data_IF_216278939480
#
_entry.id   IF_216278939480
#
_cell.length_a   1.000
_cell.length_b   1.000
_cell.length_c   1.000
_cell.angle_alpha   90.00
_cell.angle_beta   90.00
_cell.angle_gamma   90.00
#
_symmetry.space_group_name_H-M   'P 1'
#
loop_
_entity.id
_entity.type
_entity.pdbx_description
1 polymer ?
#
# COMPACT_ATOMS: atom_id res chain seq x y z
N UNK A 1 14.15 23.30 -74.33
CA UNK A 1 13.16 23.71 -73.10
C UNK A 1 13.76 24.12 -71.49
N UNK A 2 14.55 24.48 -71.27
CA UNK A 2 14.05 25.17 -70.05
C UNK A 2 13.92 25.18 -68.80
N UNK A 3 15.09 24.90 -68.09
CA UNK A 3 15.56 25.70 -67.25
C UNK A 3 15.10 26.61 -66.23
N UNK A 4 15.16 26.31 -64.51
CA UNK A 4 16.62 26.17 -64.36
C UNK A 4 16.57 26.14 -62.41
N UNK A 5 17.87 25.78 -62.02
CA UNK A 5 18.32 26.07 -60.89
C UNK A 5 19.10 27.15 -61.28
N UNK A 6 20.12 28.14 -60.09
CA UNK A 6 20.69 27.92 -59.01
C UNK A 6 20.40 29.14 -57.65
N UNK A 7 20.61 28.40 -56.67
CA UNK A 7 22.10 29.19 -56.07
C UNK A 7 22.74 28.55 -54.51
N UNK A 8 23.72 29.24 -54.81
CA UNK A 8 24.83 28.15 -54.14
C UNK A 8 25.22 29.08 -52.63
N UNK A 9 25.22 28.46 -51.55
CA UNK A 9 26.66 28.94 -50.52
C UNK A 9 27.25 29.93 -50.63
N UNK A 10 28.15 30.66 -49.90
CA UNK A 10 29.59 30.05 -48.70
C UNK A 10 29.28 30.73 -47.01
N UNK A 11 30.13 30.18 -46.37
CA UNK A 11 31.15 30.04 -45.57
C UNK A 11 31.12 31.50 -44.82
N UNK A 12 31.20 31.91 -43.69
CA UNK A 12 32.92 32.51 -42.82
C UNK A 12 33.25 31.25 -41.69
N UNK A 13 34.65 31.38 -42.04
CA UNK A 13 35.52 30.45 -40.45
C UNK A 13 35.70 31.68 -39.55
N UNK A 14 36.27 30.77 -38.37
CA UNK A 14 37.85 31.06 -37.81
C UNK A 14 37.69 31.18 -36.69
N UNK A 15 38.98 30.85 -35.40
CA UNK A 15 39.78 31.11 -34.61
C UNK A 15 39.56 31.83 -33.63
N UNK A 16 40.01 31.82 -32.11
CA UNK A 16 40.76 31.06 -31.56
C UNK A 16 41.14 31.62 -30.37
N UNK A 17 42.31 31.17 -29.51
CA UNK A 17 42.13 31.18 -27.82
C UNK A 17 43.51 31.79 -27.45
N UNK A 18 43.96 31.54 -26.27
CA UNK A 18 43.56 30.85 -25.08
C UNK A 18 44.33 31.96 -23.56
N UNK A 19 43.93 31.00 -22.40
CA UNK A 19 44.79 31.23 -21.27
C UNK A 19 44.64 32.07 -20.32
N UNK A 20 44.44 32.00 -19.19
CA UNK A 20 45.55 32.06 -17.60
C UNK A 20 45.03 31.13 -16.91
N UNK A 21 45.12 30.31 -16.54
CA UNK A 21 46.72 29.38 -15.57
C UNK A 21 46.64 30.84 -14.25
N UNK A 22 46.43 30.23 -13.16
CA UNK A 22 46.83 30.15 -11.98
C UNK A 22 46.20 30.33 -10.31
N UNK A 23 46.57 30.10 -8.97
CA UNK A 23 47.56 29.07 -8.81
C UNK A 23 46.53 28.27 -7.06
N UNK A 24 47.37 27.32 -6.94
CA UNK A 24 47.13 26.89 -5.47
C UNK A 24 47.36 27.82 -4.27
N UNK A 25 46.83 28.08 -3.42
CA UNK A 25 47.40 28.84 -1.96
C UNK A 25 45.93 28.11 -0.78
N UNK A 26 47.22 27.02 -0.40
CA UNK A 26 47.26 26.96 1.02
C UNK A 26 47.15 28.23 2.05
N UNK A 27 46.58 27.39 3.35
CA UNK A 27 46.45 27.97 4.72
C UNK A 27 44.89 27.86 5.33
N UNK A 28 44.58 27.27 6.35
CA UNK A 28 43.72 27.89 7.62
C UNK A 28 42.45 27.38 7.80
N UNK A 29 42.76 26.53 8.74
CA UNK A 29 42.07 26.20 9.96
C UNK A 29 40.70 27.26 10.33
N UNK A 30 39.70 27.25 10.33
CA UNK A 30 38.89 27.50 11.59
C UNK A 30 37.46 26.72 11.73
N UNK A 31 37.00 26.69 12.41
CA UNK A 31 35.96 25.81 12.49
C UNK A 31 34.61 26.40 12.53
N UNK A 32 33.16 25.61 12.99
CA UNK A 32 32.14 26.15 13.13
C UNK A 32 31.01 25.96 11.88
N UNK A 33 30.19 24.83 12.09
CA UNK A 33 29.34 24.65 10.88
C UNK A 33 28.59 23.60 11.13
N UNK A 34 28.37 22.81 12.53
CA UNK A 34 27.95 22.07 12.74
C UNK A 34 26.31 21.46 11.68
N UNK A 35 26.81 20.65 10.53
CA UNK A 35 25.65 19.90 9.82
C UNK A 35 25.23 19.16 10.66
N UNK A 36 23.58 19.18 11.55
CA UNK A 36 23.37 18.16 12.19
C UNK A 36 23.30 16.88 11.23
N UNK A 37 23.79 15.91 12.23
CA UNK A 37 23.47 14.46 11.48
C UNK A 37 21.68 14.24 11.35
N UNK A 38 21.54 13.80 10.12
CA UNK A 38 20.09 13.67 10.08
C UNK A 38 19.72 11.95 10.79
N UNK A 39 19.62 12.88 11.93
CA UNK A 39 19.23 11.44 12.82
C UNK A 39 17.70 11.41 11.83
N UNK A 40 17.66 10.33 11.35
CA UNK A 40 17.30 8.87 10.56
C UNK A 40 15.62 8.73 12.36
N UNK A 41 14.87 10.13 13.10
CA UNK A 41 13.81 9.07 13.30
C UNK A 41 13.13 7.94 12.36
N UNK A 42 13.67 6.76 12.55
CA UNK A 42 12.32 5.65 12.57
C UNK A 42 11.08 6.32 12.99
N UNK A 43 10.35 6.93 12.69
CA UNK A 43 8.62 6.52 13.19
C UNK A 43 8.33 5.71 12.80
N UNK A 44 8.12 4.65 14.16
CA UNK A 44 7.41 3.16 13.64
C UNK A 44 5.62 3.20 12.50
N UNK A 45 6.18 3.76 11.61
CA UNK A 45 4.71 3.95 10.78
C UNK A 45 4.56 2.97 10.24
N UNK A 46 3.20 2.29 10.19
CA UNK A 46 2.50 0.90 9.67
C UNK A 46 2.65 1.58 8.43
N UNK A 47 3.16 0.72 7.33
CA UNK A 47 2.91 0.81 5.55
C UNK A 47 1.55 0.01 5.38
N UNK A 48 1.63 0.14 4.26
CA UNK A 48 0.10 -0.79 3.67
C UNK A 48 0.50 -1.98 2.96
N UNK A 49 1.95 -2.17 2.75
CA UNK A 49 2.21 -3.58 3.35
C UNK A 49 2.50 -4.50 4.26
N UNK A 50 2.22 -3.84 5.49
CA UNK A 50 1.58 -4.80 6.66
C UNK A 50 0.17 -4.94 6.67
N UNK A 51 -0.78 -3.64 6.28
CA UNK A 51 -1.97 -4.19 5.71
C UNK A 51 -2.46 -5.30 5.20
N UNK A 52 -2.38 -5.16 4.02
CA UNK A 52 -1.67 -6.40 2.79
C UNK A 52 -1.24 -7.44 3.25
N UNK A 53 -0.07 -7.93 4.13
CA UNK A 53 0.00 -9.39 4.78
C UNK A 53 -1.34 -9.55 5.81
N UNK A 54 -1.73 -8.81 6.82
CA UNK A 54 -2.60 -8.70 8.11
C UNK A 54 -4.06 -9.47 6.66
N UNK A 55 -4.27 -8.80 5.79
CA UNK A 55 -5.58 -9.15 5.27
C UNK A 55 -5.09 -10.30 4.60
N UNK A 56 -4.09 -10.66 4.30
CA UNK A 56 -3.55 -12.39 3.30
C UNK A 56 -3.75 -13.21 4.35
N UNK A 57 -3.08 -12.92 5.78
CA UNK A 57 -3.28 -13.49 6.80
C UNK A 57 -4.63 -13.79 7.62
N UNK A 58 -5.44 -13.16 7.57
CA UNK A 58 -7.26 -13.04 7.65
C UNK A 58 -8.08 -13.83 6.73
N UNK A 59 -7.59 -13.60 5.47
CA UNK A 59 -8.30 -14.63 4.49
C UNK A 59 -8.09 -16.05 4.68
N UNK A 60 -6.75 -16.27 4.99
CA UNK A 60 -6.18 -17.82 5.21
C UNK A 60 -6.87 -18.42 6.68
N UNK A 61 -7.04 -17.66 7.36
CA UNK A 61 -7.14 -17.95 8.50
C UNK A 61 -8.51 -18.19 8.72
N UNK A 62 -9.77 -17.27 8.05
CA UNK A 62 -11.16 -17.36 8.22
C UNK A 62 -11.53 -18.77 7.30
N UNK A 63 -11.04 -19.84 6.87
CA UNK A 63 -11.17 -20.70 6.05
C UNK A 63 -11.14 -21.73 7.29
N UNK A 64 -10.54 -21.72 8.52
CA UNK A 64 -10.45 -22.64 9.29
C UNK A 64 -11.90 -22.97 10.25
N UNK A 65 -11.98 -24.03 10.00
CA UNK A 65 -13.18 -24.51 11.26
C UNK A 65 -13.25 -23.83 12.71
N UNK A 66 -12.30 -23.91 12.94
CA UNK A 66 -11.48 -23.61 14.39
C UNK A 66 -11.79 -21.83 14.28
N UNK A 67 -12.11 -21.47 13.40
CA UNK A 67 -11.81 -19.68 13.18
C UNK A 67 -12.81 -18.92 14.44
N UNK A 68 -12.05 -18.34 15.67
CA UNK A 68 -13.69 -18.04 16.13
C UNK A 68 -14.20 -16.78 15.73
N UNK A 69 -15.37 -16.74 15.80
CA UNK A 69 -15.75 -15.78 15.20
C UNK A 69 -15.64 -14.48 15.62
N UNK A 70 -15.68 -13.47 14.90
CA UNK A 70 -14.83 -12.17 14.72
C UNK A 70 -16.46 -11.98 15.99
N UNK A 71 -15.57 -11.11 17.06
CA UNK A 71 -16.80 -10.56 18.26
C UNK A 71 -16.20 -9.40 18.30
N UNK A 72 -17.27 -8.37 18.13
CA UNK A 72 -17.56 -6.80 17.87
C UNK A 72 -18.25 -6.50 18.91
N UNK A 73 -18.71 -6.71 20.39
CA UNK A 73 -19.40 -6.84 21.08
C UNK A 73 -19.92 -5.37 21.22
N UNK A 74 -19.81 -4.19 21.03
CA UNK A 74 -20.22 -3.11 20.76
C UNK A 74 -19.78 -1.69 19.95
N UNK A 75 -19.32 -2.53 18.80
CA UNK A 75 -19.53 -2.60 17.41
C UNK A 75 -18.44 -0.97 17.13
N UNK A 76 -17.30 -1.30 18.19
CA UNK A 76 -16.44 -0.16 18.25
C UNK A 76 -15.30 -0.46 16.95
N UNK A 77 -14.76 -1.74 16.74
CA UNK A 77 -14.15 -1.94 16.35
C UNK A 77 -14.30 -1.47 14.74
N UNK A 78 -15.40 -1.82 14.11
CA UNK A 78 -15.94 -1.82 12.56
C UNK A 78 -16.17 -0.60 12.97
N UNK A 79 -16.82 0.31 13.82
CA UNK A 79 -16.90 2.11 12.94
C UNK A 79 -15.54 2.43 13.36
N UNK A 80 -14.40 1.78 14.09
CA UNK A 80 -13.43 2.54 13.97
C UNK A 80 -12.23 2.07 12.73
N UNK A 81 -12.64 1.09 11.99
CA UNK A 81 -11.99 0.89 10.92
C UNK A 81 -12.90 1.51 9.88
N UNK A 82 -14.29 2.06 9.67
CA UNK A 82 -15.19 2.77 8.63
C UNK A 82 -14.26 4.04 8.80
N UNK A 83 -14.56 4.63 9.87
CA UNK A 83 -13.91 6.17 10.68
C UNK A 83 -12.46 6.17 9.78
N UNK A 84 -11.24 4.97 10.10
CA UNK A 84 -10.08 5.79 9.28
C UNK A 84 -10.02 5.53 7.94
N UNK A 85 -10.64 4.50 7.39
CA UNK A 85 -11.23 3.97 5.85
C UNK A 85 -11.21 5.51 5.06
N UNK A 86 -12.68 5.88 5.89
CA UNK A 86 -13.28 7.48 5.04
C UNK A 86 -12.03 8.32 5.29
N UNK A 87 -11.50 8.82 6.26
CA UNK A 87 -10.59 9.76 6.35
C UNK A 87 -9.51 9.58 5.90
N UNK A 88 -8.79 8.13 5.56
CA UNK A 88 -7.89 8.04 4.42
C UNK A 88 -8.41 8.00 2.70
N UNK A 89 -9.53 8.12 2.47
CA UNK A 89 -10.04 8.27 1.40
C UNK A 89 -10.08 9.63 0.85
N UNK A 90 -10.49 11.14 2.47
CA UNK A 90 -10.45 11.83 1.62
C UNK A 90 -9.15 12.55 1.60
N UNK A 91 -8.20 12.00 2.50
CA UNK A 91 -6.71 12.18 2.23
C UNK A 91 -6.35 12.17 1.10
N UNK A 92 -6.48 10.74 0.41
CA UNK A 92 -6.02 10.50 -1.02
C UNK A 92 -6.83 11.07 -1.68
N UNK A 93 -7.84 12.04 -1.66
CA UNK A 93 -8.89 12.65 -2.82
C UNK A 93 -8.80 13.75 -3.10
N UNK A 94 -7.81 14.51 -1.78
CA UNK A 94 -7.26 15.60 -1.65
C UNK A 94 -6.19 15.96 -1.81
N UNK A 95 -4.97 14.86 -2.05
CA UNK A 95 -3.72 14.40 -2.67
C UNK A 95 -3.82 14.17 -4.12
N UNK A 96 -4.58 13.48 -4.52
CA UNK A 96 -4.93 13.53 -6.17
C UNK A 96 -5.65 15.14 -6.93
N UNK A 97 -6.32 15.76 -6.28
CA UNK A 97 -6.77 17.18 -6.47
C UNK A 97 -5.41 18.00 -6.74
N UNK A 98 -4.34 18.18 -5.43
CA UNK A 98 -3.59 18.92 -5.28
C UNK A 98 -2.83 18.31 -6.69
N UNK A 99 -2.45 17.64 -6.98
CA UNK A 99 -1.46 17.04 -7.74
C UNK A 99 -1.65 17.56 -9.12
N UNK A 100 -3.32 17.34 -9.54
CA UNK A 100 -3.52 18.41 -10.73
C UNK A 100 -3.45 19.93 -10.60
N UNK A 101 -4.04 20.57 -9.39
CA UNK A 101 -3.58 21.60 -9.56
C UNK A 101 -1.92 22.29 -9.58
N UNK A 102 -0.83 21.59 -8.81
CA UNK A 102 0.65 21.92 -9.24
C UNK A 102 0.69 21.30 -10.54
N UNK A 103 0.10 20.37 -11.48
CA UNK A 103 0.55 20.52 -13.12
C UNK A 103 -0.17 21.50 -13.72
N UNK A 104 -1.61 21.84 -13.64
CA UNK A 104 -2.06 22.97 -13.99
C UNK A 104 -1.34 24.37 -14.26
N UNK A 105 -1.12 24.82 -12.72
CA UNK A 105 -0.26 25.91 -12.51
C UNK A 105 1.19 25.89 -13.09
N UNK A 106 1.88 24.73 -13.34
CA UNK A 106 3.10 24.63 -13.71
C UNK A 106 4.02 24.42 -13.53
N UNK A 107 3.83 24.03 -11.92
CA UNK A 107 4.63 24.01 -10.79
C UNK A 107 4.97 22.90 -10.76
N UNK A 108 4.67 21.88 -11.41
CA UNK A 108 5.91 20.46 -11.35
C UNK A 108 5.03 20.10 -13.01
N UNK A 109 5.95 19.22 -13.52
CA UNK A 109 6.06 18.63 -15.05
C UNK A 109 5.00 17.29 -14.66
N UNK A 110 4.37 16.52 -15.83
CA UNK A 110 3.58 15.54 -15.70
C UNK A 110 4.60 14.01 -15.23
N UNK A 111 5.78 14.45 -15.44
CA UNK A 111 6.52 13.39 -15.06
C UNK A 111 7.01 13.64 -14.16
N UNK A 112 6.84 14.36 -13.02
CA UNK A 112 7.63 14.68 -12.10
C UNK A 112 6.37 14.59 -10.88
N UNK A 113 5.26 14.46 -11.44
CA UNK A 113 4.04 14.36 -10.60
C UNK A 113 3.73 12.50 -10.52
N UNK A 114 4.11 11.98 -11.61
CA UNK A 114 4.07 10.67 -11.37
C UNK A 114 4.86 9.99 -10.23
N UNK A 115 6.60 10.51 -10.04
CA UNK A 115 7.79 10.27 -8.79
C UNK A 115 6.84 10.39 -7.86
N UNK A 116 6.56 11.62 -7.43
CA UNK A 116 5.92 13.00 -6.61
C UNK A 116 4.82 11.64 -5.26
N UNK A 117 3.84 11.56 -6.59
CA UNK A 117 2.68 10.95 -5.97
C UNK A 117 2.61 9.56 -6.28
N UNK A 118 3.51 8.59 -6.79
CA UNK A 118 3.64 7.08 -6.96
C UNK A 118 3.19 6.30 -5.13
N UNK A 119 3.94 6.64 -4.49
CA UNK A 119 3.47 6.01 -3.04
C UNK A 119 2.37 5.94 -3.00
N UNK A 120 1.55 6.91 -3.05
CA UNK A 120 0.37 7.30 -3.22
C UNK A 120 -0.71 6.73 -3.60
N UNK A 121 -0.24 6.49 -4.79
CA UNK A 121 -0.86 5.32 -6.28
C UNK A 121 -0.76 4.01 -5.43
N UNK A 122 0.49 3.60 -5.22
CA UNK A 122 0.94 2.12 -4.81
C UNK A 122 0.02 2.07 -3.81
N UNK A 123 -0.03 2.96 -2.35
CA UNK A 123 -1.21 3.03 -1.52
C UNK A 123 -2.69 2.41 -1.67
N UNK A 124 -2.75 3.42 -2.76
CA UNK A 124 -4.67 3.24 -3.00
C UNK A 124 -4.46 1.74 -3.64
N UNK A 125 -3.46 1.39 -4.78
CA UNK A 125 -3.94 0.08 -5.69
C UNK A 125 -3.58 -1.00 -4.27
N UNK A 126 -2.47 -1.12 -3.77
CA UNK A 126 -2.46 -2.11 -2.65
C UNK A 126 -3.37 -2.18 -1.70
N UNK A 127 -4.34 -1.32 -0.92
CA UNK A 127 -5.33 -1.04 0.22
C UNK A 127 -6.73 -1.53 -0.30
N UNK A 128 -6.28 -1.54 -2.18
CA UNK A 128 -8.01 -2.23 -2.07
C UNK A 128 -8.17 -3.96 -1.69
N UNK A 129 -7.10 -4.42 -1.69
CA UNK A 129 -7.36 -5.97 -1.52
C UNK A 129 -7.38 -5.77 -0.06
N UNK A 130 -6.99 -5.09 0.51
CA UNK A 130 -7.54 -4.87 2.30
C UNK A 130 -8.78 -4.52 2.85
N UNK A 131 -9.47 -3.80 1.14
CA UNK A 131 -10.49 -4.04 1.43
C UNK A 131 -11.70 -4.97 1.00
N UNK A 132 -11.31 -5.49 -0.32
CA UNK A 132 -12.00 -6.47 -0.44
C UNK A 132 -12.22 -7.98 0.35
N UNK A 133 -10.75 -8.10 1.49
CA UNK A 133 -10.92 -9.53 1.94
C UNK A 133 -11.66 -8.89 3.26
N UNK A 134 -11.58 -7.48 3.81
CA UNK A 134 -12.27 -7.36 5.29
C UNK A 134 -13.97 -6.86 4.75
N UNK A 135 -14.23 -7.05 3.30
CA UNK A 135 -15.51 -6.85 3.25
C UNK A 135 -16.19 -8.11 2.98
N UNK A 136 -15.15 -9.67 2.60
CA UNK A 136 -15.42 -10.83 2.66
C UNK A 136 -15.20 -11.30 4.15
N UNK A 137 -14.41 -10.95 4.39
CA UNK A 137 -14.39 -11.76 5.81
C UNK A 137 -15.23 -11.57 6.77
N UNK A 138 -15.58 -10.15 6.92
CA UNK A 138 -17.20 -9.51 7.49
C UNK A 138 -18.06 -10.11 6.83
N UNK A 139 -18.77 -10.84 5.98
CA UNK A 139 -19.84 -11.43 5.01
C UNK A 139 -19.62 -12.99 5.87
N UNK A 140 -18.48 -13.33 5.88
CA UNK A 140 -18.59 -14.88 6.07
C UNK A 140 -18.59 -14.38 8.05
N UNK A 141 -18.53 -13.98 8.28
CA UNK A 141 -18.43 -13.85 10.24
C UNK A 141 -19.78 -13.38 10.25
N UNK A 142 -20.66 -12.40 9.42
CA UNK A 142 -22.33 -12.46 9.96
C UNK A 142 -23.22 -13.62 9.51
N UNK A 143 -22.59 -14.59 7.99
CA UNK A 143 -22.97 -16.08 7.71
C UNK A 143 -22.48 -16.67 8.90
N UNK A 144 -21.91 -16.54 9.65
CA UNK A 144 -21.48 -17.86 10.91
C UNK A 144 -22.72 -17.29 11.55
N UNK A 145 -22.80 -16.06 12.27
CA UNK A 145 -23.62 -15.67 13.47
C UNK A 145 -24.90 -14.96 13.26
N UNK A 146 -25.51 -15.41 11.77
CA UNK A 146 -26.65 -15.46 11.45
C UNK A 146 -27.03 -13.88 11.52
N UNK A 147 -26.44 -12.77 11.54
CA UNK A 147 -26.30 -11.33 11.56
C UNK A 147 -26.19 -10.64 10.53
N UNK A 148 -26.48 -9.37 10.08
CA UNK A 148 -25.81 -8.17 9.73
C UNK A 148 -25.33 -7.01 9.48
N UNK A 149 -24.49 -7.15 10.37
CA UNK A 149 -23.94 -6.05 11.64
C UNK A 149 -22.58 -5.79 10.85
N UNK A 150 -22.10 -6.40 10.44
CA UNK A 150 -20.38 -6.40 9.78
C UNK A 150 -20.40 -5.57 8.40
N UNK A 151 -20.78 -6.73 7.76
CA UNK A 151 -21.12 -6.76 6.08
C UNK A 151 -21.37 -5.30 5.73
N UNK A 152 -22.50 -4.68 6.15
CA UNK A 152 -22.82 -3.13 5.59
C UNK A 152 -21.80 -2.77 5.72
N UNK A 153 -21.37 -2.60 6.70
CA UNK A 153 -20.24 -1.83 6.94
C UNK A 153 -19.11 -1.26 6.23
N UNK A 154 -18.46 -3.05 6.25
CA UNK A 154 -17.46 -3.12 5.71
C UNK A 154 -17.07 -3.02 4.19
N UNK A 155 -18.42 -3.41 3.14
CA UNK A 155 -19.23 -3.27 1.93
C UNK A 155 -19.41 -1.77 1.82
N UNK A 156 -19.56 -1.05 2.57
CA UNK A 156 -19.47 0.74 2.16
C UNK A 156 -18.03 1.44 2.30
N UNK A 157 -17.31 0.34 2.74
CA UNK A 157 -15.75 1.56 2.63
C UNK A 157 -15.01 0.66 1.32
N UNK A 158 -15.38 -0.79 1.15
CA UNK A 158 -14.90 -1.48 -0.43
C UNK A 158 -15.68 -0.37 -1.41
N UNK A 159 -16.82 -0.32 -1.50
CA UNK A 159 -17.07 0.45 -2.63
C UNK A 159 -16.86 1.93 -2.58
N UNK A 160 -16.72 2.67 -1.37
CA UNK A 160 -15.78 4.09 -1.54
C UNK A 160 -14.58 3.47 -1.79
N UNK A 161 -14.26 2.56 -1.47
CA UNK A 161 -12.59 2.84 -2.34
C UNK A 161 -12.61 2.54 -3.86
N UNK A 162 -13.29 1.91 -4.03
CA UNK A 162 -13.55 1.61 -5.85
C UNK A 162 -13.56 2.78 -6.45
N UNK A 163 -14.28 3.99 -5.80
CA UNK A 163 -14.41 5.60 -6.54
C UNK A 163 -13.04 6.01 -6.52
N UNK A 164 -12.18 5.67 -5.09
CA UNK A 164 -11.47 6.56 -5.44
C UNK A 164 -9.77 5.59 -6.41
N UNK A 165 -9.97 4.68 -6.34
CA UNK A 165 -9.37 3.48 -7.15
C UNK A 165 -9.36 4.23 -8.96
N UNK A 166 -10.98 4.37 -9.50
CA UNK A 166 -11.44 4.60 -10.56
C UNK A 166 -10.85 6.02 -11.37
N UNK A 167 -10.52 7.06 -9.79
CA UNK A 167 -9.44 7.97 -10.78
C UNK A 167 -8.56 8.12 -10.63
N UNK A 168 -7.65 7.07 -9.84
CA UNK A 168 -6.01 6.13 -9.88
C UNK A 168 -6.09 5.91 -11.35
N UNK A 169 -7.17 4.97 -11.94
CA UNK A 169 -6.40 4.29 -12.87
C UNK A 169 -7.18 4.95 -14.40
N UNK A 170 -7.61 6.38 -14.00
CA UNK A 170 -7.92 7.18 -15.19
C UNK A 170 -6.89 8.30 -15.26
N UNK A 171 -6.29 8.31 -14.01
CA UNK A 171 -4.81 9.14 -14.64
C UNK A 171 -3.82 7.65 -14.99
N UNK A 172 -3.91 6.46 -14.70
CA UNK A 172 -2.86 5.54 -15.34
C UNK A 172 -3.30 5.58 -16.78
N UNK A 173 -4.28 5.36 -17.32
CA UNK A 173 -4.47 5.45 -18.66
C UNK A 173 -3.92 6.68 -19.58
N UNK A 174 -4.33 8.04 -18.52
CA UNK A 174 -3.66 9.03 -19.24
C UNK A 174 -2.04 9.29 -19.52
N UNK A 175 -1.15 8.29 -18.31
CA UNK A 175 -0.04 8.69 -18.17
C UNK A 175 0.93 7.74 -18.96
N UNK A 176 0.26 6.31 -18.98
CA UNK A 176 0.33 5.18 -20.47
C UNK A 176 0.51 5.77 -21.75
N UNK A 177 -0.83 6.47 -21.90
CA UNK A 177 -0.61 7.23 -23.58
C UNK A 177 0.31 8.25 -23.74
N UNK A 178 0.85 8.72 -22.39
CA UNK A 178 1.99 9.57 -22.52
C UNK A 178 3.39 8.98 -22.45
N UNK A 179 3.15 7.81 -22.18
CA UNK A 179 4.72 6.92 -22.32
C UNK A 179 5.53 6.96 -20.67
N UNK A 180 5.02 7.35 -19.94
CA UNK A 180 5.74 7.36 -18.62
C UNK A 180 6.21 6.17 -17.80
N UNK A 181 7.04 5.52 -17.50
CA UNK A 181 7.17 4.53 -16.85
C UNK A 181 6.36 4.29 -16.05
N UNK A 182 6.69 4.96 -15.32
CA UNK A 182 5.87 4.90 -13.75
C UNK A 182 4.63 4.61 -13.93
N UNK A 183 3.89 4.79 -14.48
CA UNK A 183 2.52 4.63 -15.09
C UNK A 183 2.45 2.82 -15.38
N UNK A 184 3.53 2.21 -15.96
CA UNK A 184 3.60 1.25 -17.14
C UNK A 184 3.75 0.25 -15.29
N UNK A 185 4.73 0.50 -14.66
CA UNK A 185 5.17 -0.05 -13.46
C UNK A 185 3.83 -0.27 -11.94
N UNK A 186 2.95 0.98 -12.39
CA UNK A 186 1.60 0.88 -11.28
C UNK A 186 0.62 0.08 -12.08
N UNK A 187 0.64 0.04 -13.52
CA UNK A 187 -0.03 -0.86 -13.69
C UNK A 187 0.21 -2.64 -13.85
N UNK A 188 1.41 -2.63 -13.66
CA UNK A 188 1.76 -3.93 -13.24
C UNK A 188 1.77 -4.30 -11.82
N UNK A 189 1.80 -3.26 -10.93
CA UNK A 189 1.30 -3.66 -9.55
C UNK A 189 0.10 -3.69 -9.48
N UNK A 190 -1.06 -2.88 -10.12
CA UNK A 190 -2.51 -3.11 -9.98
C UNK A 190 -2.87 -4.33 -10.55
N UNK A 191 -1.95 -5.25 -11.36
CA UNK A 191 -2.44 -6.73 -12.41
C UNK A 191 -2.17 -7.86 -10.58
N UNK A 192 -0.84 -7.80 -10.29
CA UNK A 192 -0.62 -8.56 -9.15
C UNK A 192 -1.28 -8.20 -8.14
N UNK A 193 -1.72 -7.27 -7.48
CA UNK A 193 -2.53 -7.15 -6.58
C UNK A 193 -4.41 -7.51 -6.86
N UNK A 194 -4.44 -7.51 -8.05
CA UNK A 194 -6.03 -7.85 -8.72
C UNK A 194 -6.01 -9.52 -8.33
N UNK A 195 -4.75 -10.45 -8.92
CA UNK A 195 -4.60 -11.70 -9.29
C UNK A 195 -4.21 -12.75 -7.61
N UNK A 196 -3.56 -11.75 -6.90
CA UNK A 196 -3.31 -11.85 -5.62
C UNK A 196 -4.93 -11.88 -4.53
N UNK A 197 -5.77 -10.72 -5.41
CA UNK A 197 -6.97 -10.18 -4.57
C UNK A 197 -7.46 -11.86 -4.46
N UNK A 198 -8.32 -12.25 -5.77
CA UNK A 198 -9.22 -13.76 -6.10
C UNK A 198 -7.97 -14.39 -5.70
N UNK A 199 -7.07 -14.83 -5.69
CA UNK A 199 -6.32 -15.99 -4.71
C UNK A 199 -6.78 -16.12 -3.39
N UNK A 200 -6.57 -15.13 -2.73
CA UNK A 200 -6.73 -14.92 -1.08
C UNK A 200 -8.18 -14.99 -0.83
N UNK A 201 -9.00 -14.57 -1.88
CA UNK A 201 -10.71 -14.60 -1.83
C UNK A 201 -10.73 -16.08 -1.78
N UNK A 202 -10.45 -16.81 -2.35
CA UNK A 202 -10.59 -18.73 -2.82
C UNK A 202 -10.76 -18.53 -1.46
N UNK A 203 -9.40 -18.67 0.16
CA UNK A 203 -9.56 -19.23 0.89
C UNK A 203 -11.18 -19.13 1.84
N UNK A 204 -11.64 -17.97 1.21
CA UNK A 204 -13.02 -17.92 2.03
C UNK A 204 -13.98 -18.34 1.32
N UNK A 205 -14.40 -18.88 -0.07
CA UNK A 205 -15.25 -19.88 -0.59
C UNK A 205 -16.09 -20.73 -0.06
N UNK A 206 -15.65 -21.38 0.97
CA UNK A 206 -16.44 -22.18 1.90
C UNK A 206 -17.13 -21.79 2.83
N UNK A 207 -16.96 -20.50 3.17
CA UNK A 207 -17.80 -19.79 4.36
C UNK A 207 -18.22 -18.56 3.88
N UNK A 208 -18.52 -18.03 2.55
CA UNK A 208 -19.33 -16.77 2.06
C UNK A 208 -19.11 -17.44 0.48
N UNK A 209 -19.89 -16.07 -0.21
CA UNK A 209 -20.10 -16.10 -1.66
C UNK A 209 -18.85 -15.11 -1.59
N UNK A 210 -17.89 -15.30 -2.50
CA UNK A 210 -16.55 -14.43 -2.84
C UNK A 210 -16.89 -13.52 -4.45
N UNK A 211 -17.94 -14.00 -5.17
CA UNK A 211 -17.79 -13.42 -6.85
C UNK A 211 -18.37 -11.70 -6.28
N UNK A 212 -18.85 -11.45 -5.38
CA UNK A 212 -19.18 -9.48 -5.60
C UNK A 212 -17.90 -9.32 -4.70
N UNK A 213 -16.89 -9.94 -4.60
CA UNK A 213 -15.40 -9.40 -3.78
C UNK A 213 -14.18 -9.39 -4.62
N UNK A 214 -14.18 -10.60 -5.88
CA UNK A 214 -13.40 -11.03 -6.71
C UNK A 214 -13.33 -9.43 -7.64
N UNK A 215 -12.08 -9.78 -8.60
CA UNK A 215 -11.96 -9.04 -9.55
C UNK A 215 -12.36 -9.72 -11.19
N UNK A 216 -11.75 -11.25 -11.06
CA UNK A 216 -12.36 -11.91 -11.55
C UNK A 216 -13.15 -13.18 -11.11
N UNK A 217 -14.39 -13.20 -10.93
CA UNK A 217 -14.85 -14.53 -10.08
C UNK A 217 -14.79 -15.83 -10.63
N UNK A 218 -14.73 -16.13 -11.82
CA UNK A 218 -14.09 -17.46 -12.42
C UNK A 218 -12.71 -17.96 -11.91
N UNK A 219 -11.95 -16.82 -11.96
CA UNK A 219 -10.31 -17.43 -11.32
C UNK A 219 -10.32 -17.21 -10.03
N UNK A 220 -11.03 -16.64 -9.40
CA UNK A 220 -11.32 -16.76 -8.07
C UNK A 220 -11.72 -18.29 -7.70
N UNK A 221 -12.81 -18.96 -8.34
CA UNK A 221 -13.05 -19.91 -8.29
C UNK A 221 -12.35 -21.20 -8.50
N UNK A 222 -11.74 -20.94 -9.21
CA UNK A 222 -10.79 -21.78 -9.73
C UNK A 222 -9.96 -21.99 -9.08
N UNK A 223 -8.74 -21.11 -8.46
CA UNK A 223 -8.23 -20.96 -6.70
C UNK A 223 -9.03 -22.01 -6.01
N UNK A 224 -10.54 -21.40 -6.09
CA UNK A 224 -10.81 -22.68 -4.83
C UNK A 224 -11.48 -23.72 -5.18
N UNK A 225 -11.15 -23.99 -5.66
CA UNK A 225 -11.49 -25.78 -6.01
C UNK A 225 -9.75 -26.18 -6.14
N UNK A 226 -9.16 -25.38 -6.99
CA UNK A 226 -7.59 -26.04 -6.35
C UNK A 226 -7.63 -26.12 -4.85
N UNK A 227 -7.61 -25.42 -4.43
CA UNK A 227 -7.19 -25.43 -3.15
C UNK A 227 -8.16 -26.56 -1.93
N UNK A 228 -9.59 -27.14 -2.76
CA UNK A 228 -9.95 -27.93 -1.82
C UNK A 228 -9.85 -29.27 -2.46
N UNK A 229 -8.62 -29.74 -3.46
CA UNK A 229 -8.20 -30.81 -3.49
C UNK A 229 -6.86 -30.85 -2.81
N UNK A 230 -7.18 -29.98 -1.85
CA UNK A 230 -5.78 -30.48 -0.39
C UNK A 230 -5.33 -31.39 -0.22
N UNK A 231 -4.31 -31.96 0.10
CA UNK A 231 -3.56 -33.02 0.79
C UNK A 231 -3.55 -32.89 2.40
N UNK A 232 -2.68 -33.70 3.01
CA UNK A 232 -2.34 -34.01 4.82
C UNK A 232 -2.31 -31.91 4.94
N UNK A 233 -2.24 -32.56 6.77
CA UNK A 233 -1.78 -31.19 7.17
C UNK A 233 -0.47 -30.67 7.14
N UNK A 234 0.30 -31.57 6.79
CA UNK A 234 1.69 -31.13 6.82
C UNK A 234 2.14 -30.42 5.58
N UNK A 235 1.66 -30.91 4.30
CA UNK A 235 1.27 -30.60 3.08
C UNK A 235 0.76 -28.94 3.01
N UNK A 236 -0.24 -29.44 3.83
CA UNK A 236 -1.33 -27.37 3.93
C UNK A 236 -0.31 -26.53 4.64
N UNK A 237 0.46 -26.84 5.22
CA UNK A 237 1.37 -26.08 6.27
C UNK A 237 2.01 -25.53 5.40
N UNK A 238 3.46 -26.38 4.67
CA UNK A 238 4.56 -25.57 3.74
C UNK A 238 3.39 -24.89 2.55
N UNK A 239 2.14 -25.55 1.87
CA UNK A 239 1.81 -24.83 0.71
C UNK A 239 1.34 -23.37 1.65
N UNK A 240 0.59 -23.11 2.59
CA UNK A 240 0.34 -21.86 3.40
C UNK A 240 1.99 -20.91 3.53
N UNK A 241 3.54 -21.72 3.85
CA UNK A 241 4.51 -20.73 3.85
C UNK A 241 5.17 -20.46 2.69
N UNK A 242 4.77 -21.20 1.59
CA UNK A 242 4.93 -21.28 0.31
C UNK A 242 4.23 -19.94 -0.38
N UNK A 243 3.10 -20.36 0.18
CA UNK A 243 1.81 -18.77 -0.56
C UNK A 243 2.44 -17.63 0.60
N UNK A 244 2.57 -17.37 1.22
CA UNK A 244 2.94 -16.20 2.11
C UNK A 244 4.80 -15.80 1.64
N UNK A 245 5.73 -17.03 1.77
CA UNK A 245 6.94 -16.55 0.70
C UNK A 245 7.03 -15.68 -0.75
N UNK A 246 5.99 -16.39 -1.38
CA UNK A 246 5.43 -16.10 -2.90
C UNK A 246 4.89 -14.70 -2.48
N UNK A 247 4.06 -14.21 -1.85
CA UNK A 247 3.24 -13.30 -2.12
C UNK A 247 4.10 -11.87 -1.46
N UNK A 248 4.86 -12.19 -0.49
CA UNK A 248 5.83 -11.22 -0.02
C UNK A 248 6.52 -11.02 -1.00
N UNK A 249 7.49 -11.99 -1.80
CA UNK A 249 8.12 -12.02 -2.64
C UNK A 249 8.40 -11.35 -4.24
N UNK A 250 6.90 -11.39 -4.45
CA UNK A 250 5.91 -11.16 -5.28
C UNK A 250 5.31 -9.73 -5.32
N UNK A 251 4.86 -9.15 -4.21
CA UNK A 251 3.63 -7.97 -4.58
C UNK A 251 4.51 -6.66 -3.43
N UNK A 252 4.80 -7.88 -1.96
CA UNK A 252 5.31 -6.38 -1.29
C UNK A 252 6.90 -6.05 -1.48
N UNK A 253 7.23 -6.66 -2.21
CA UNK A 253 8.58 -6.01 -2.45
C UNK A 253 8.95 -5.11 -3.61
N UNK A 254 7.57 -4.86 -4.22
CA UNK A 254 7.47 -3.99 -5.39
C UNK A 254 6.56 -2.86 -4.62
N UNK A 255 6.16 -2.87 -3.63
CA UNK A 255 5.82 -1.38 -3.07
C UNK A 255 7.00 -0.18 -2.83
N UNK A 256 6.64 0.62 -2.69
CA UNK A 256 7.54 1.87 -1.94
C UNK A 256 7.43 1.41 -0.40
N UNK A 257 8.56 2.11 0.22
CA UNK A 257 8.47 2.40 1.70
C UNK A 257 7.90 3.67 2.55
N UNK A 258 7.44 4.58 1.32
CA UNK A 258 6.88 5.84 2.12
C UNK A 258 5.50 5.09 2.20
N UNK A 259 4.93 5.48 3.49
CA UNK A 259 3.49 5.34 3.93
C UNK A 259 3.08 6.77 4.08
N UNK A 260 1.99 7.17 2.88
CA UNK A 260 1.50 8.57 3.00
C UNK A 260 0.20 8.63 4.29
N UNK A 261 0.06 7.59 4.15
CA UNK A 261 -1.12 7.36 5.78
C UNK A 261 -0.90 6.40 6.76
N UNK A 262 0.38 6.60 7.52
CA UNK A 262 0.68 5.48 8.59
C UNK A 262 0.10 5.31 9.35
N UNK A 263 -0.13 6.80 10.02
CA UNK A 263 -1.30 6.81 11.32
C UNK A 263 -3.01 6.00 10.96
N UNK A 264 -3.34 6.25 9.64
CA UNK A 264 -4.48 5.52 9.49
C UNK A 264 -4.30 4.29 9.19
N UNK A 265 -2.99 3.97 8.45
CA UNK A 265 -2.78 2.17 8.14
C UNK A 265 -3.12 1.59 9.34
N UNK A 266 -2.18 2.02 10.51
CA UNK A 266 -2.13 1.77 11.95
C UNK A 266 -3.32 1.40 12.79
N UNK A 267 -4.31 2.35 12.48
CA UNK A 267 -5.69 2.25 13.32
C UNK A 267 -6.65 1.05 12.16
N UNK A 268 -6.56 1.19 10.76
CA UNK A 268 -6.77 -0.13 10.38
C UNK A 268 -6.95 -1.12 10.53
N UNK A 269 -5.38 -1.22 10.88
CA UNK A 269 -5.08 -2.74 11.01
C UNK A 269 -5.37 -2.86 12.30
N UNK A 270 -5.28 -2.19 13.61
CA UNK A 270 -5.84 -2.47 14.48
C UNK A 270 -7.08 -3.08 14.86
N UNK A 271 -8.23 -2.56 13.86
CA UNK A 271 -9.68 -2.44 13.44
C UNK A 271 -9.69 -3.86 13.35
N UNK A 272 -8.97 -3.92 12.08
CA UNK A 272 -9.35 -5.51 11.28
C UNK A 272 -8.56 -6.62 12.22
N UNK A 273 -7.49 -6.73 12.95
CA UNK A 273 -7.55 -7.72 13.91
C UNK A 273 -8.27 -7.67 15.13
N UNK A 274 -9.45 -6.59 15.77
CA UNK A 274 -9.67 -6.77 16.51
C UNK A 274 -11.20 -7.57 16.74
N UNK A 275 -11.82 -6.99 14.76
CA UNK A 275 -12.37 -8.45 14.27
C UNK A 275 -11.95 -9.50 14.13
N UNK A 276 -11.06 -9.82 13.45
CA UNK A 276 -10.53 -11.38 12.62
C UNK A 276 -9.38 -11.80 12.84
N UNK A 277 -8.78 -11.17 13.82
CA UNK A 277 -7.23 -11.51 14.04
C UNK A 277 -7.78 -13.12 14.95
N UNK A 278 -6.98 -13.86 14.55
CA UNK A 278 -6.66 -15.39 15.43
C UNK A 278 -6.30 -15.22 16.92
N UNK A 279 -5.46 -14.58 16.90
CA UNK A 279 -5.23 -14.49 17.86
C UNK A 279 -5.15 -13.76 19.74
N UNK A 280 -6.52 -14.53 19.52
CA UNK A 280 -7.17 -14.54 21.28
C UNK A 280 -7.00 -15.47 22.00
N UNK A 281 -5.92 -16.44 21.51
CA UNK A 281 -5.54 -17.63 22.51
C UNK A 281 -4.25 -18.25 21.97
N UNK A 282 -3.86 -18.11 21.44
CA UNK A 282 -2.34 -18.57 20.54
C UNK A 282 -1.18 -17.83 22.20
N UNK A 283 -0.29 -19.32 22.67
CA UNK A 283 0.91 -18.47 23.53
C UNK A 283 2.15 -17.61 22.46
N UNK A 284 1.84 -16.80 23.55
CA UNK A 284 3.24 -15.34 22.84
C UNK A 284 4.35 -15.72 21.80
N UNK A 285 4.82 -16.57 21.46
CA UNK A 285 5.61 -16.91 20.86
C UNK A 285 5.50 -16.72 18.98
N UNK A 286 4.15 -16.47 18.71
CA UNK A 286 4.09 -17.19 17.17
C UNK A 286 3.67 -15.78 16.48
N UNK A 287 2.70 -14.73 17.24
CA UNK A 287 2.27 -13.49 16.01
C UNK A 287 3.31 -12.28 16.55
N UNK A 288 4.22 -12.57 15.78
CA UNK A 288 5.38 -11.84 15.27
C UNK A 288 5.12 -10.33 14.84
N UNK A 289 3.51 -10.49 14.78
CA UNK A 289 2.95 -8.63 14.01
C UNK A 289 2.03 -8.39 15.40
N UNK A 290 1.61 -9.05 16.23
CA UNK A 290 1.30 -8.31 17.82
C UNK A 290 2.77 -7.76 18.66
N UNK A 291 3.63 -8.97 18.27
CA UNK A 291 5.04 -8.44 19.29
C UNK A 291 5.83 -7.40 18.42
N UNK A 292 5.40 -6.99 16.91
CA UNK A 292 5.68 -5.70 16.18
C UNK A 292 4.62 -4.50 16.79
N UNK A 293 3.83 -4.76 16.73
CA UNK A 293 2.56 -3.33 17.15
C UNK A 293 2.80 -3.18 19.00
N UNK A 294 2.99 -4.38 19.38
CA UNK A 294 3.32 -3.88 20.81
C UNK A 294 4.59 -3.25 21.44
N UNK A 295 5.61 -3.93 20.49
CA UNK A 295 7.11 -3.33 20.64
C UNK A 295 6.98 -1.52 19.78
N UNK A 296 6.04 -1.64 18.68
CA UNK A 296 6.21 -0.01 18.30
C UNK A 296 5.37 0.63 18.92
N UNK A 297 4.44 0.49 20.33
CA UNK A 297 3.79 1.16 20.84
C UNK A 297 4.29 1.48 22.03
N UNK A 298 5.08 0.66 22.40
CA UNK A 298 6.23 0.90 24.24
C UNK A 298 7.23 1.18 23.27
N UNK A 299 7.99 1.38 22.35
CA UNK A 299 9.15 2.53 21.98
C UNK A 299 8.28 3.80 21.79
N UNK A 300 6.73 3.95 21.32
CA UNK A 300 6.45 5.36 21.44
C UNK A 300 6.06 5.72 22.94
N UNK A 301 5.59 4.75 23.65
CA UNK A 301 5.82 5.63 24.76
C UNK A 301 6.85 6.10 25.64
N UNK A 302 8.35 5.12 25.04
CA UNK A 302 9.40 5.51 26.07
C UNK A 302 9.73 6.93 25.41
N UNK A 303 9.75 7.29 24.36
CA UNK A 303 9.83 8.68 23.83
C UNK A 303 9.08 9.91 23.88
N UNK A 304 7.70 9.17 24.46
CA UNK A 304 6.86 10.40 25.08
C UNK A 304 7.21 10.74 26.94
N UNK A 305 8.18 9.56 27.31
CA UNK A 305 8.26 9.78 28.93
C UNK A 305 9.60 10.37 28.26
N UNK A 306 10.39 10.72 27.43
CA UNK A 306 12.04 11.21 27.36
C UNK A 306 11.60 12.23 26.98
N UNK A 307 10.51 12.80 26.20
CA UNK A 307 10.20 14.47 26.25
C UNK A 307 9.65 14.64 27.39
N UNK A 308 8.34 13.95 28.30
CA UNK A 308 8.16 14.70 29.32
C UNK A 308 9.69 15.04 30.60
N UNK A 309 10.32 13.79 30.52
CA UNK A 309 11.28 14.20 31.52
C UNK A 309 12.37 15.78 30.85
N UNK A 310 12.66 16.19 29.63
CA UNK A 310 12.99 17.14 29.44
C UNK A 310 12.29 18.13 29.88
N UNK A 311 11.13 18.68 29.62
CA UNK A 311 9.96 19.83 29.95
C UNK A 311 10.22 19.70 31.88
N UNK A 312 10.33 19.36 32.83
CA UNK A 312 10.31 19.61 33.95
C UNK A 312 12.11 19.71 34.79
N UNK A 313 12.83 19.70 33.89
CA UNK A 313 14.33 20.34 34.05
C UNK A 313 14.69 21.28 33.92
#
# INVERSE_FOLDING_TARGET
>A
MTRGTPDALPCVTNCGPPQSLCPLGFWGVAAIGCVPPLTFTLSAAMHVRDLVELAARIAVSASSADAQSAHDPKGRSIQTYWSAARCRMDRWTRAIRRQGELILRGQITSREAWTRFEPLFQEILAAELVSRIAAAAAAASDARRKEAELEPVARSVFTAHLEVRGKVLQLLLTGERQGVPAAKQLNDLRRRVERWTDLLLAHLAPVTSIHDFAFEPNRAVDFADDLRSGGSLDEQQLARELLFSSFRGSLLSRLTLASPNADLNETIGRSLLALFGEDRDQPAGESGWLSRISRMTDDAQEMLDEIAAMEVG
#
